data_IF_781825191571
#
_entry.id   IF_781825191571
#
_cell.length_a   1.000
_cell.length_b   1.000
_cell.length_c   1.000
_cell.angle_alpha   90.00
_cell.angle_beta   90.00
_cell.angle_gamma   90.00
#
_symmetry.space_group_name_H-M   'P 1'
#
loop_
_entity.id
_entity.type
_entity.pdbx_description
1 polymer ?
#
# COMPACT_ATOMS: atom_id res chain seq x y z
N UNK A 1 27.56 -6.13 -19.25
CA UNK A 1 26.49 -5.77 -18.28
C UNK A 1 25.56 -4.60 -19.18
N UNK A 2 24.65 -4.80 -19.74
CA UNK A 2 23.40 -4.34 -20.36
C UNK A 2 22.35 -2.97 -19.86
N UNK A 3 23.13 -1.76 -19.41
CA UNK A 3 22.44 -1.55 -18.35
C UNK A 3 21.39 -0.32 -19.53
N UNK A 4 20.18 0.12 -18.70
CA UNK A 4 19.13 0.39 -19.63
C UNK A 4 18.74 2.06 -19.20
N UNK A 5 18.56 2.99 -20.35
CA UNK A 5 18.46 4.51 -19.61
C UNK A 5 17.40 4.80 -19.47
N UNK A 6 16.34 5.14 -19.31
CA UNK A 6 14.98 6.40 -19.26
C UNK A 6 15.51 7.53 -19.46
N UNK A 7 14.80 8.34 -20.56
CA UNK A 7 14.96 10.03 -20.74
C UNK A 7 13.79 10.56 -19.92
N UNK A 8 14.46 11.39 -18.82
CA UNK A 8 13.44 12.14 -18.05
C UNK A 8 12.74 13.24 -18.44
N UNK A 9 12.51 13.00 -19.77
CA UNK A 9 12.05 14.25 -20.34
C UNK A 9 10.51 13.51 -21.15
N UNK A 10 10.82 12.27 -21.84
CA UNK A 10 10.08 11.85 -22.83
C UNK A 10 9.85 10.15 -22.88
N UNK A 11 10.41 9.53 -21.83
CA UNK A 11 10.37 8.56 -21.44
C UNK A 11 10.63 7.50 -22.38
N UNK A 12 11.50 7.73 -23.15
CA UNK A 12 12.28 6.85 -24.09
C UNK A 12 13.01 6.47 -23.27
N UNK A 13 13.12 4.93 -23.58
CA UNK A 13 14.66 3.71 -23.13
C UNK A 13 15.73 3.69 -23.81
N UNK A 14 16.70 3.49 -23.64
CA UNK A 14 17.97 3.56 -24.55
C UNK A 14 17.84 1.88 -23.69
N UNK A 15 18.40 1.09 -25.13
CA UNK A 15 18.60 -0.37 -24.84
C UNK A 15 19.92 -0.53 -25.33
N UNK A 16 21.15 -0.76 -25.02
CA UNK A 16 22.44 -1.17 -25.64
C UNK A 16 21.95 -2.21 -26.53
N UNK A 17 21.41 -3.24 -26.03
CA UNK A 17 20.69 -4.18 -27.25
C UNK A 17 20.54 -4.13 -28.15
N UNK A 18 19.68 -2.74 -28.38
CA UNK A 18 18.74 -2.48 -29.91
C UNK A 18 19.64 -1.14 -30.26
N UNK A 19 20.30 -0.29 -29.34
CA UNK A 19 20.70 0.71 -29.73
C UNK A 19 19.53 2.20 -29.97
N UNK A 20 20.47 2.97 -31.39
CA UNK A 20 19.14 3.93 -31.79
C UNK A 20 19.59 3.76 -33.52
N UNK A 21 18.63 3.78 -33.83
CA UNK A 21 18.46 3.80 -35.52
C UNK A 21 18.17 5.24 -35.49
N UNK A 22 18.01 6.04 -35.18
CA UNK A 22 17.47 7.57 -35.86
C UNK A 22 18.79 8.03 -35.33
N UNK A 23 19.67 8.16 -34.29
CA UNK A 23 20.61 8.44 -33.73
C UNK A 23 22.39 7.82 -34.30
N UNK A 24 21.85 6.81 -35.04
CA UNK A 24 23.10 5.60 -36.00
C UNK A 24 23.60 5.31 -35.19
N UNK A 25 23.18 5.17 -33.96
CA UNK A 25 24.14 4.54 -32.48
C UNK A 25 23.93 2.58 -33.38
N UNK A 26 24.92 1.84 -33.23
CA UNK A 26 24.55 0.41 -33.27
C UNK A 26 24.03 -0.43 -32.19
N UNK A 27 23.57 -1.06 -32.19
CA UNK A 27 23.38 -2.17 -31.40
C UNK A 27 24.54 -2.65 -30.56
N UNK A 28 24.47 -2.76 -29.21
CA UNK A 28 25.89 -3.65 -28.20
C UNK A 28 26.80 -1.87 -28.08
N UNK A 29 26.10 -0.91 -28.39
CA UNK A 29 27.20 0.52 -27.75
C UNK A 29 26.09 0.88 -26.36
N UNK A 30 27.31 0.67 -25.16
CA UNK A 30 26.55 1.30 -23.77
C UNK A 30 26.79 2.16 -23.81
N UNK A 31 25.60 2.86 -22.99
CA UNK A 31 25.46 4.04 -23.05
C UNK A 31 26.22 5.45 -22.45
N UNK A 32 27.71 4.94 -21.95
CA UNK A 32 28.55 5.80 -20.72
C UNK A 32 29.53 6.16 -22.74
N UNK A 33 29.45 4.77 -23.87
CA UNK A 33 29.89 4.73 -24.78
C UNK A 33 29.39 5.96 -26.00
N UNK A 34 27.85 6.20 -25.82
CA UNK A 34 27.47 7.13 -26.89
C UNK A 34 28.16 8.40 -26.91
N UNK A 35 28.07 9.42 -28.51
CA UNK A 35 28.62 10.45 -28.46
C UNK A 35 28.23 11.74 -27.46
N UNK A 36 29.12 12.37 -27.45
CA UNK A 36 28.75 13.43 -26.42
C UNK A 36 27.26 14.52 -26.57
N UNK A 37 27.27 14.38 -28.33
CA UNK A 37 26.29 15.20 -28.76
C UNK A 37 25.11 14.27 -29.17
N UNK A 38 24.98 13.49 -28.63
CA UNK A 38 24.00 12.31 -28.87
C UNK A 38 22.71 12.72 -28.36
N UNK A 39 21.05 12.68 -28.94
CA UNK A 39 20.48 13.23 -28.09
C UNK A 39 19.07 12.57 -27.93
N UNK A 40 18.03 12.60 -27.08
CA UNK A 40 17.39 11.61 -27.27
C UNK A 40 16.34 11.42 -28.76
N UNK A 41 16.51 10.62 -29.17
CA UNK A 41 15.35 10.40 -30.55
C UNK A 41 14.22 11.05 -30.81
N UNK A 42 13.62 10.61 -29.68
CA UNK A 42 11.66 11.32 -29.30
C UNK A 42 12.09 12.93 -29.11
N UNK A 43 12.37 13.08 -28.48
CA UNK A 43 12.52 14.81 -27.44
C UNK A 43 13.71 15.74 -28.13
N UNK A 44 14.81 14.98 -28.10
CA UNK A 44 16.34 16.24 -28.65
C UNK A 44 16.82 16.34 -27.33
N UNK A 45 16.40 16.08 -26.13
CA UNK A 45 16.87 15.99 -24.91
C UNK A 45 18.47 15.55 -24.56
N UNK A 46 19.55 15.93 -24.26
CA UNK A 46 20.77 15.55 -24.10
C UNK A 46 20.92 14.46 -22.92
N UNK A 47 21.91 13.60 -23.14
CA UNK A 47 22.58 12.44 -21.98
C UNK A 47 22.44 12.78 -21.07
N UNK A 48 22.36 13.22 -20.50
CA UNK A 48 22.25 13.86 -19.12
C UNK A 48 21.13 13.90 -18.14
N UNK A 49 19.78 14.11 -19.00
CA UNK A 49 18.37 14.02 -18.89
C UNK A 49 18.20 12.18 -18.77
N UNK A 50 19.37 11.52 -19.15
CA UNK A 50 19.16 10.22 -19.20
C UNK A 50 18.92 9.63 -17.59
N UNK A 51 18.42 9.06 -17.42
CA UNK A 51 18.62 8.42 -15.91
C UNK A 51 18.82 6.55 -15.94
N UNK A 52 19.40 6.05 -15.07
CA UNK A 52 19.49 4.25 -15.38
C UNK A 52 18.51 3.73 -14.89
N UNK A 53 18.12 2.80 -15.87
CA UNK A 53 17.11 1.76 -15.39
C UNK A 53 17.85 0.90 -14.37
N UNK A 54 17.20 0.55 -13.42
CA UNK A 54 18.44 -0.26 -12.47
C UNK A 54 17.24 -2.19 -13.11
N UNK A 55 18.27 -2.73 -13.47
CA UNK A 55 17.29 -4.22 -13.96
C UNK A 55 16.26 -4.38 -12.74
N UNK A 56 15.24 -4.53 -12.69
CA UNK A 56 14.45 -5.46 -11.63
C UNK A 56 15.06 -6.77 -11.54
N UNK A 57 15.32 -7.08 -10.23
CA UNK A 57 15.90 -8.44 -10.03
C UNK A 57 14.97 -9.66 -10.95
N UNK A 58 15.40 -10.85 -10.85
CA UNK A 58 14.71 -11.43 -12.25
C UNK A 58 13.37 -11.98 -11.68
N UNK A 59 12.32 -11.63 -12.32
CA UNK A 59 11.30 -12.23 -12.10
C UNK A 59 10.81 -13.57 -11.37
N UNK A 60 10.46 -13.78 -10.16
CA UNK A 60 10.52 -15.21 -9.99
C UNK A 60 10.90 -15.39 -8.75
N UNK A 61 12.31 -14.18 -8.28
CA UNK A 61 12.97 -14.41 -6.61
C UNK A 61 12.59 -13.83 -5.66
N UNK A 62 12.33 -14.17 -4.60
CA UNK A 62 11.44 -13.80 -3.42
C UNK A 62 12.51 -12.90 -3.11
N UNK A 63 12.53 -11.47 -2.98
CA UNK A 63 12.75 -10.77 -2.33
C UNK A 63 12.63 -9.94 -1.29
N UNK A 64 13.82 -9.92 -0.52
CA UNK A 64 13.67 -9.72 0.59
C UNK A 64 12.75 -8.20 1.40
N UNK A 65 12.08 -8.09 2.42
CA UNK A 65 11.13 -7.32 2.40
C UNK A 65 11.72 -5.93 2.47
N UNK A 66 12.90 -5.64 3.31
CA UNK A 66 13.63 -4.58 3.29
C UNK A 66 14.09 -4.02 2.23
N UNK A 67 14.58 -4.71 0.94
CA UNK A 67 14.63 -4.74 0.16
C UNK A 67 13.60 -3.76 -0.57
N UNK A 68 12.57 -4.70 -0.66
CA UNK A 68 11.15 -4.01 -1.42
C UNK A 68 11.03 -2.39 -0.73
N UNK A 69 10.73 -2.38 0.40
CA UNK A 69 10.54 -1.31 1.57
C UNK A 69 11.48 0.25 1.03
N UNK A 70 12.74 -0.37 1.10
CA UNK A 70 13.56 0.81 0.45
C UNK A 70 12.96 1.56 -0.43
N UNK A 71 12.82 0.34 -1.79
CA UNK A 71 12.24 1.12 -2.90
C UNK A 71 10.82 1.72 -2.70
N UNK A 72 10.23 1.09 -2.27
CA UNK A 72 8.90 1.49 -1.67
C UNK A 72 8.98 3.52 -1.32
N UNK A 73 9.91 3.34 -0.41
CA UNK A 73 10.00 4.37 0.74
C UNK A 73 10.63 5.58 -0.29
N UNK A 74 11.49 4.86 -0.87
CA UNK A 74 12.34 6.02 -2.18
C UNK A 74 11.36 6.28 -2.91
N UNK A 75 10.41 5.82 -3.44
CA UNK A 75 9.38 6.19 -4.38
C UNK A 75 8.11 7.25 -4.19
N UNK A 76 7.91 6.40 -2.48
CA UNK A 76 7.21 8.13 -2.00
C UNK A 76 7.57 9.27 -1.76
N UNK A 77 8.92 8.77 -1.12
CA UNK A 77 9.67 10.71 -0.66
C UNK A 77 10.02 11.05 -2.13
N UNK A 78 10.29 10.63 -2.95
CA UNK A 78 10.20 11.22 -4.17
C UNK A 78 8.92 11.94 -4.78
N UNK A 79 7.94 11.05 -4.84
CA UNK A 79 6.46 11.61 -5.04
C UNK A 79 6.19 12.80 -4.06
N UNK A 80 6.60 12.95 -2.73
CA UNK A 80 6.73 14.00 -1.70
C UNK A 80 7.62 15.15 -2.40
N UNK A 81 8.51 15.07 -2.67
CA UNK A 81 9.83 16.38 -3.51
C UNK A 81 8.92 16.96 -4.68
N UNK A 82 8.84 15.43 -5.51
CA UNK A 82 8.08 16.22 -6.80
C UNK A 82 6.93 16.93 -6.90
N UNK A 83 5.96 16.68 -6.54
CA UNK A 83 4.62 16.75 -6.50
C UNK A 83 3.72 17.03 -5.06
N UNK A 84 4.04 16.50 -4.16
CA UNK A 84 3.33 16.64 -2.80
C UNK A 84 3.72 18.13 -2.28
N UNK A 85 5.18 18.59 -1.94
CA UNK A 85 5.43 19.24 -1.29
C UNK A 85 5.65 20.86 -1.51
N UNK A 86 4.73 21.53 -0.41
CA UNK A 86 4.14 23.00 -0.47
C UNK A 86 2.69 22.74 -1.29
N UNK A 87 2.08 21.69 -1.45
CA UNK A 87 0.67 21.74 -1.13
C UNK A 87 0.41 21.72 0.04
N UNK A 88 -1.31 22.01 0.38
CA UNK A 88 -2.18 22.36 1.68
C UNK A 88 -2.09 20.79 2.37
N UNK A 89 -1.68 20.05 1.71
CA UNK A 89 -1.66 18.36 2.03
C UNK A 89 -0.75 17.83 2.32
N UNK A 90 0.66 18.34 1.91
CA UNK A 90 1.95 18.18 2.61
C UNK A 90 2.14 18.52 4.33
N UNK A 91 1.60 17.63 5.08
CA UNK A 91 2.46 17.88 6.61
C UNK A 91 3.80 17.63 6.68
N UNK A 92 4.30 18.95 7.19
CA UNK A 92 5.83 18.84 7.54
C UNK A 92 6.19 18.43 8.80
N UNK A 93 5.31 17.54 9.94
CA UNK A 93 5.90 16.93 10.88
C UNK A 93 6.00 15.87 10.21
N UNK A 94 5.77 15.50 9.16
CA UNK A 94 5.53 13.74 8.99
C UNK A 94 6.63 13.03 7.82
N UNK A 95 7.16 12.05 7.44
CA UNK A 95 8.18 11.63 6.65
C UNK A 95 7.51 9.86 6.34
N UNK A 96 7.75 9.58 4.98
CA UNK A 96 7.46 8.63 4.87
C UNK A 96 7.95 7.55 5.45
N UNK A 97 7.10 6.43 6.28
CA UNK A 97 7.49 5.74 6.64
C UNK A 97 6.28 4.28 6.94
N UNK A 98 7.23 2.82 6.59
CA UNK A 98 6.62 1.45 6.73
C UNK A 98 6.57 0.98 7.74
N UNK A 99 5.29 0.50 8.27
CA UNK A 99 4.89 0.04 9.82
C UNK A 99 4.71 -1.00 9.81
N UNK A 100 5.38 -2.25 10.43
CA UNK A 100 4.49 -3.70 10.72
C UNK A 100 4.53 -4.40 9.42
N UNK A 101 5.31 -4.18 8.63
CA UNK A 101 5.41 -5.26 7.50
C UNK A 101 5.60 -6.26 8.12
N UNK A 102 4.92 -7.55 7.35
CA UNK A 102 5.39 -8.62 8.00
C UNK A 102 4.31 -9.79 6.36
N UNK A 103 4.58 -10.87 6.58
CA UNK A 103 4.14 -12.06 5.40
C UNK A 103 2.48 -12.36 5.33
N UNK A 104 1.83 -12.32 4.13
CA UNK A 104 0.78 -12.44 4.51
C UNK A 104 0.41 -13.47 3.27
N UNK A 105 0.50 -14.68 3.43
CA UNK A 105 0.18 -15.45 1.99
C UNK A 105 1.22 -15.44 0.89
N UNK A 106 0.94 -14.66 -0.23
CA UNK A 106 1.46 -14.29 -1.44
C UNK A 106 1.86 -12.76 -1.24
N UNK A 107 1.78 -12.30 -0.64
CA UNK A 107 2.05 -10.66 0.11
C UNK A 107 2.95 -10.48 1.06
N UNK A 108 2.97 -9.06 1.15
CA UNK A 108 3.59 -8.46 2.11
C UNK A 108 2.65 -7.40 2.59
N UNK A 109 2.26 -7.51 3.96
CA UNK A 109 1.01 -6.61 4.33
C UNK A 109 1.77 -5.16 5.47
N UNK A 110 1.45 -4.60 5.51
CA UNK A 110 1.90 -3.14 6.44
C UNK A 110 0.82 -1.96 6.17
N UNK A 111 1.02 -1.02 6.76
CA UNK A 111 0.91 0.46 6.86
C UNK A 111 2.08 1.71 6.26
N UNK A 112 1.97 1.98 5.68
CA UNK A 112 2.73 3.04 4.88
C UNK A 112 1.99 4.46 5.34
N UNK A 113 2.60 5.19 5.99
CA UNK A 113 2.52 6.46 6.13
C UNK A 113 3.48 7.45 5.53
N UNK A 114 2.52 8.48 5.08
CA UNK A 114 2.87 9.55 4.05
C UNK A 114 2.39 10.73 4.86
N UNK A 115 3.37 12.20 4.12
CA UNK A 115 2.99 13.28 4.87
C UNK A 115 1.48 14.01 3.88
N UNK A 116 0.72 12.96 3.44
CA UNK A 116 -0.81 13.24 2.90
C UNK A 116 -1.69 12.11 2.96
N UNK A 117 -1.29 11.11 3.46
CA UNK A 117 -2.48 9.84 3.50
C UNK A 117 -1.19 8.58 4.45
N UNK A 118 -2.18 7.78 5.24
CA UNK A 118 -1.93 6.66 6.24
C UNK A 118 -3.07 5.27 5.32
N UNK A 119 -1.95 4.36 5.02
CA UNK A 119 -2.78 3.27 4.13
C UNK A 119 -2.90 2.25 4.56
N UNK A 120 -3.33 1.21 4.40
CA UNK A 120 -2.93 -0.24 4.67
C UNK A 120 -2.65 -0.80 3.59
N UNK A 121 -1.10 -1.38 3.18
CA UNK A 121 -0.86 -1.26 2.01
C UNK A 121 -0.25 -3.48 1.97
N UNK A 122 -0.90 -3.56 0.32
CA UNK A 122 -0.16 -5.14 0.19
C UNK A 122 0.55 -4.99 -0.91
N UNK A 123 1.57 -5.88 -1.11
CA UNK A 123 2.23 -5.64 -2.30
C UNK A 123 3.22 -7.56 -2.45
N UNK A 124 3.10 -7.87 -3.64
CA UNK A 124 3.72 -9.13 -3.64
C UNK A 124 4.92 -9.31 -3.40
N UNK A 125 5.27 -10.90 -2.83
CA UNK A 125 6.21 -11.33 -2.52
C UNK A 125 7.48 -11.63 -3.32
N UNK A 126 7.00 -12.23 -4.67
CA UNK A 126 7.85 -12.41 -5.54
C UNK A 126 7.93 -10.97 -6.41
N UNK A 127 8.83 -10.78 -7.45
CA UNK A 127 8.89 -9.53 -8.05
C UNK A 127 8.30 -10.64 -9.64
N UNK A 128 7.29 -9.29 -10.67
CA UNK A 128 6.57 -9.80 -11.47
C UNK A 128 5.72 -10.27 -11.41
N UNK A 129 4.85 -10.99 -9.76
CA UNK A 129 3.64 -11.06 -9.55
C UNK A 129 2.54 -9.89 -9.51
N UNK A 130 1.48 -10.11 -10.31
CA UNK A 130 0.38 -9.14 -10.49
C UNK A 130 0.58 -8.32 -11.38
N UNK A 131 1.72 -8.55 -12.17
CA UNK A 131 2.02 -7.78 -13.42
C UNK A 131 0.74 -7.74 -14.44
N UNK A 132 0.42 -8.54 -14.42
CA UNK A 132 -0.96 -8.37 -15.57
C UNK A 132 -2.15 -7.74 -14.94
N UNK A 133 -2.17 -7.54 -13.62
CA UNK A 133 -3.12 -6.71 -13.14
C UNK A 133 -3.39 -5.61 -13.97
N UNK A 134 -4.71 -4.59 -13.47
CA UNK A 134 -4.75 -3.61 -13.91
C UNK A 134 -4.96 -2.49 -12.94
N UNK A 135 -4.22 -1.66 -13.41
CA UNK A 135 -4.44 -0.90 -12.37
C UNK A 135 -6.38 0.30 -11.85
N UNK A 136 -6.31 0.70 -10.96
CA UNK A 136 -7.58 1.19 -10.47
C UNK A 136 -8.90 0.15 -10.42
N UNK A 137 -7.78 -1.49 -10.20
CA UNK A 137 -8.91 -2.45 -9.98
C UNK A 137 -9.14 -2.38 -8.59
N UNK A 138 -10.35 -2.64 -7.86
CA UNK A 138 -10.80 -3.09 -6.61
C UNK A 138 -11.11 -4.38 -6.49
N UNK A 139 -9.98 -4.95 -5.66
CA UNK A 139 -9.77 -6.28 -5.01
C UNK A 139 -10.22 -6.67 -3.77
N UNK A 140 -11.18 -6.87 -3.37
CA UNK A 140 -11.90 -7.46 -2.20
C UNK A 140 -11.01 -8.11 -1.85
N UNK A 141 -10.58 -8.03 -0.22
CA UNK A 141 -9.79 -9.23 0.65
C UNK A 141 -10.57 -9.16 2.04
N UNK A 142 -10.37 -10.55 2.61
CA UNK A 142 -10.62 -10.91 3.76
C UNK A 142 -9.61 -10.96 4.86
N UNK A 143 -10.11 -10.57 5.98
CA UNK A 143 -9.18 -10.82 6.97
C UNK A 143 -9.82 -11.07 8.21
N UNK A 144 -9.67 -11.98 9.32
CA UNK A 144 -10.02 -11.69 10.45
C UNK A 144 -11.27 -10.73 11.12
N UNK A 145 -10.96 -9.79 11.08
CA UNK A 145 -12.12 -8.59 11.46
C UNK A 145 -13.03 -8.62 10.47
N UNK A 146 -13.06 -8.88 9.45
CA UNK A 146 -13.89 -8.80 7.89
C UNK A 146 -13.26 -8.29 6.92
N UNK A 147 -14.04 -7.80 5.92
CA UNK A 147 -13.37 -7.69 4.43
C UNK A 147 -13.53 -6.34 4.22
N UNK A 148 -12.42 -6.04 3.53
CA UNK A 148 -11.89 -4.56 2.69
C UNK A 148 -11.57 -4.87 1.73
N UNK A 149 -11.80 -3.39 0.87
CA UNK A 149 -11.63 -3.11 -0.61
C UNK A 149 -10.26 -2.45 -0.71
N UNK A 150 -9.50 -3.29 -1.50
CA UNK A 150 -8.24 -2.10 -1.67
C UNK A 150 -8.14 -2.34 -3.26
N UNK A 151 -7.59 -0.70 -3.22
CA UNK A 151 -7.40 -0.49 -5.16
C UNK A 151 -6.17 -0.79 -5.16
N UNK A 152 -5.96 -1.19 -6.43
CA UNK A 152 -4.73 -1.73 -6.71
C UNK A 152 -3.97 -0.29 -7.50
N UNK A 153 -2.90 0.01 -7.12
CA UNK A 153 -2.12 1.09 -7.69
C UNK A 153 -0.53 1.00 -8.15
N UNK A 154 -0.24 1.88 -9.38
CA UNK A 154 1.12 1.49 -9.93
C UNK A 154 1.98 2.82 -9.09
N UNK A 155 3.27 1.96 -8.68
CA UNK A 155 4.01 3.34 -8.22
C UNK A 155 5.12 3.24 -8.97
N UNK A 156 5.20 4.02 -9.82
CA UNK A 156 6.86 4.29 -10.82
C UNK A 156 7.94 4.01 -9.56
N UNK A 157 8.96 2.81 -10.50
CA UNK A 157 10.07 2.24 -9.45
C UNK A 157 9.84 1.34 -8.48
N UNK A 158 8.66 1.15 -8.11
CA UNK A 158 8.34 -0.53 -7.44
C UNK A 158 7.48 -1.20 -8.14
N UNK A 159 6.77 -0.81 -8.41
CA UNK A 159 5.34 -1.66 -9.34
C UNK A 159 4.24 -1.46 -8.62
N UNK A 160 3.67 -2.56 -8.86
CA UNK A 160 1.82 -2.38 -8.30
C UNK A 160 1.79 -3.18 -6.78
N UNK A 161 0.95 -2.33 -6.10
CA UNK A 161 0.57 -2.77 -4.84
C UNK A 161 -0.71 -2.31 -4.55
N UNK A 162 -1.63 -2.96 -3.72
CA UNK A 162 -3.19 -2.91 -3.10
C UNK A 162 -3.08 -1.68 -2.13
N UNK A 163 -3.94 -0.82 -2.66
CA UNK A 163 -4.13 0.22 -0.83
C UNK A 163 -5.37 0.17 -0.72
N UNK A 164 -5.77 -0.35 0.92
CA UNK A 164 -6.96 0.22 1.18
C UNK A 164 -6.29 1.61 2.43
N UNK A 165 -7.44 2.91 1.86
CA UNK A 165 -7.21 4.15 2.24
C UNK A 165 -7.70 4.18 4.68
N UNK A 166 -6.88 4.46 5.12
CA UNK A 166 -6.85 4.76 6.54
C UNK A 166 -7.33 6.06 7.11
N UNK A 167 -6.41 7.05 6.60
CA UNK A 167 -7.01 8.17 6.76
C UNK A 167 -6.25 9.76 5.91
N UNK A 168 -6.60 10.08 5.12
CA UNK A 168 -6.60 11.69 4.32
C UNK A 168 -7.58 12.90 5.11
N UNK A 169 -6.77 13.70 4.72
CA UNK A 169 -5.11 14.35 4.99
C UNK A 169 -4.72 14.05 6.06
N UNK A 170 -3.76 14.21 6.09
CA UNK A 170 -2.47 14.19 7.48
C UNK A 170 -2.43 14.93 8.48
N UNK A 171 -3.30 16.07 8.05
CA UNK A 171 -3.00 17.87 8.66
C UNK A 171 -3.20 17.73 10.14
N UNK A 172 -3.98 16.56 10.51
CA UNK A 172 -4.30 16.03 12.11
C UNK A 172 -3.05 16.10 13.22
N UNK A 173 -2.55 15.28 12.61
CA UNK A 173 -1.28 14.73 13.25
C UNK A 173 0.04 15.26 13.13
N UNK A 174 0.37 15.79 14.45
CA UNK A 174 2.24 16.53 14.76
C UNK A 174 2.84 15.85 15.28
N UNK A 175 2.51 14.72 15.57
CA UNK A 175 3.82 13.69 16.74
C UNK A 175 3.45 12.65 15.86
N UNK A 176 4.45 12.12 15.13
CA UNK A 176 5.06 11.00 13.99
C UNK A 176 4.96 9.37 15.18
N UNK A 177 5.16 9.63 16.54
CA UNK A 177 5.07 8.30 17.94
C UNK A 177 3.53 8.31 17.96
N UNK A 178 2.86 9.19 17.80
CA UNK A 178 1.32 9.10 17.57
C UNK A 178 0.79 8.68 16.45
N UNK A 179 1.19 8.96 15.22
CA UNK A 179 0.89 8.16 14.10
C UNK A 179 1.43 7.02 13.80
N UNK A 180 2.60 6.60 14.14
CA UNK A 180 3.04 5.33 14.41
C UNK A 180 1.93 4.14 15.22
N UNK A 181 1.67 4.39 15.94
CA UNK A 181 0.88 3.84 17.08
C UNK A 181 -0.40 3.43 16.51
N UNK A 182 -1.16 4.97 15.91
CA UNK A 182 -1.83 4.76 15.22
C UNK A 182 -2.43 3.55 13.90
N UNK A 183 -1.06 3.66 13.08
CA UNK A 183 -0.68 2.52 12.18
C UNK A 183 -0.79 1.30 12.35
N UNK A 184 0.19 0.84 13.80
CA UNK A 184 0.48 -0.37 14.73
C UNK A 184 -1.38 -0.75 14.90
N UNK A 185 -1.97 0.31 15.75
CA UNK A 185 -3.24 -0.61 16.09
C UNK A 185 -4.48 -0.94 14.95
N UNK A 186 -3.87 0.20 13.96
CA UNK A 186 -4.82 -0.28 12.56
C UNK A 186 -4.58 -1.59 12.25
N UNK A 187 -3.55 -1.82 12.11
CA UNK A 187 -2.91 -3.10 11.74
C UNK A 187 -3.40 -4.16 12.40
N UNK A 188 -3.15 -4.34 13.63
CA UNK A 188 -3.53 -5.24 14.48
C UNK A 188 -5.16 -5.46 14.82
N UNK A 189 -5.71 -4.37 14.61
CA UNK A 189 -7.23 -4.10 14.63
C UNK A 189 -8.14 -5.24 13.15
N UNK A 190 -7.12 -4.67 11.91
CA UNK A 190 -7.40 -5.79 10.97
C UNK A 190 -7.35 -6.73 11.23
N UNK A 191 -6.38 -7.41 11.99
CA UNK A 191 -5.87 -8.99 12.10
C UNK A 191 -6.70 -9.54 13.07
N UNK A 192 -7.26 -8.77 14.00
CA UNK A 192 -8.12 -9.19 15.11
C UNK A 192 -9.21 -9.96 14.53
N UNK A 193 -9.50 -11.34 15.19
CA UNK A 193 -10.67 -12.09 15.47
C UNK A 193 -11.74 -10.95 16.19
N UNK A 194 -12.90 -11.17 15.48
CA UNK A 194 -13.94 -10.20 15.99
C UNK A 194 -14.70 -11.13 17.63
N UNK A 195 -14.43 -10.52 18.46
CA UNK A 195 -14.92 -10.68 19.98
C UNK A 195 -16.41 -11.47 19.73
N UNK A 196 -16.65 -12.79 20.12
CA UNK A 196 -18.08 -13.16 19.88
C UNK A 196 -18.83 -12.78 20.89
N UNK A 197 -20.04 -12.58 19.92
CA UNK A 197 -21.02 -11.34 20.38
C UNK A 197 -20.89 -11.72 21.90
N UNK A 198 -21.39 -10.68 23.24
CA UNK A 198 -21.44 -11.05 24.12
C UNK A 198 -22.72 -11.89 24.66
N UNK A 199 -22.85 -13.18 24.77
CA UNK A 199 -23.90 -14.39 25.32
C UNK A 199 -24.81 -13.64 25.97
N UNK A 200 -25.91 -13.46 25.13
CA UNK A 200 -27.31 -13.20 25.57
C UNK A 200 -27.38 -13.31 27.01
N UNK A 201 -27.30 -13.10 28.19
CA UNK A 201 -28.08 -13.18 29.29
C UNK A 201 -28.80 -13.72 29.22
N UNK A 202 -29.40 -15.18 29.63
CA UNK A 202 -30.76 -15.30 29.65
C UNK A 202 -31.71 -14.65 29.61
N UNK A 203 -32.62 -14.44 29.15
CA UNK A 203 -33.51 -13.63 29.24
C UNK A 203 -34.54 -14.39 30.00
N UNK A 204 -34.53 -14.20 31.59
CA UNK A 204 -35.13 -14.66 32.49
C UNK A 204 -36.69 -14.82 31.99
N UNK A 205 -37.44 -15.97 31.31
CA UNK A 205 -38.51 -15.03 30.30
C UNK A 205 -39.75 -14.86 31.75
N UNK A 206 -40.62 -14.03 31.21
CA UNK A 206 -41.51 -13.41 31.83
C UNK A 206 -42.72 -14.33 32.56
N UNK A 207 -42.43 -15.30 32.27
CA UNK A 207 -43.20 -16.86 32.34
C UNK A 207 -42.66 -16.97 33.68
N UNK A 208 -41.50 -17.12 34.68
CA UNK A 208 -40.83 -17.31 35.58
C UNK A 208 -40.71 -15.85 36.48
N UNK A 209 -41.81 -15.07 36.43
CA UNK A 209 -42.50 -13.72 37.39
C UNK A 209 -43.71 -13.93 37.77
N UNK A 210 -44.49 -15.02 37.53
CA UNK A 210 -45.86 -14.84 37.73
C UNK A 210 -46.18 -16.63 38.08
N UNK A 211 -45.19 -16.81 38.63
CA UNK A 211 -45.47 -18.50 39.01
C UNK A 211 -45.39 -18.97 40.12
N UNK A 212 -45.98 -18.28 40.97
CA UNK A 212 -45.84 -19.07 42.26
C UNK A 212 -47.04 -18.47 43.35
N UNK A 213 -48.14 -18.58 44.41
CA UNK A 213 -49.02 -18.24 45.55
C UNK A 213 -50.02 -17.47 44.76
N UNK A 214 -51.31 -17.45 45.67
CA UNK A 214 -51.72 -18.09 46.90
C UNK A 214 -52.91 -18.87 46.38
N UNK A 215 -52.74 -20.01 47.97
CA UNK A 215 -54.37 -20.19 48.18
C UNK A 215 -54.45 -20.20 49.29
N UNK A 216 -55.82 -20.47 49.62
CA UNK A 216 -56.77 -20.45 50.84
C UNK A 216 -57.19 -18.84 51.37
N UNK A 217 -58.62 -19.27 51.73
CA UNK A 217 -59.33 -18.23 52.71
C UNK A 217 -60.54 -17.54 52.60
N UNK A 218 -61.46 -18.43 52.40
CA UNK A 218 -63.15 -18.85 53.58
C UNK A 218 -63.48 -17.72 53.85
N UNK A 219 -64.68 -17.67 54.09
CA UNK A 219 -66.29 -17.45 55.09
C UNK A 219 -66.19 -15.96 54.84
N UNK A 220 -67.81 -15.68 54.85
CA UNK A 220 -69.23 -16.20 55.20
C UNK A 220 -69.92 -15.03 55.03
N UNK A 221 -71.34 -15.80 55.21
CA UNK A 221 -72.20 -15.23 55.80
C UNK A 221 -73.82 -15.97 55.03
N UNK A 222 -74.59 -16.86 56.52
CA UNK A 222 -75.44 -17.36 57.18
C UNK A 222 -76.54 -16.24 57.20
N UNK A 223 -77.78 -16.68 57.54
CA UNK A 223 -78.73 -17.83 57.81
C UNK A 223 -79.93 -18.28 56.61
#
# INVERSE_FOLDING_TARGET
>A
MNERYECGVCWTVYDPAEGDEVGQIPAGTPFASLPDEWRCPRCDAGRERFLRLSEPPPAGEAVDVETRLDALLASYRRTRDTSIRGLPIDNPHLDVEAVGFHRDGDAWLGVLITSWFMNVVRFPAMLGAWEERDEGEVVERTFPSGTYDFTLSRVAGFGLLETCSLISPMGAFDDPAVVRAVAEAALEEIEREPEPPPQATTRLSRRQLFGRRGHGGERAREP
#
